data_IF_428319819920
#
_entry.id   IF_428319819920
#
_cell.length_a   1.000
_cell.length_b   1.000
_cell.length_c   1.000
_cell.angle_alpha   90.00
_cell.angle_beta   90.00
_cell.angle_gamma   90.00
#
_symmetry.space_group_name_H-M   'P 1'
#
loop_
_entity.id
_entity.type
_entity.pdbx_description
1 polymer ?
#
# COMPACT_ATOMS: atom_id res chain seq x y z
N UNK A 1 17.07 -12.90 -4.71
CA UNK A 1 16.68 -12.02 -3.70
C UNK A 1 14.98 -11.46 -4.05
N UNK A 2 14.22 -11.11 -3.30
CA UNK A 2 12.63 -11.01 -3.68
C UNK A 2 13.00 -9.04 -3.43
N UNK A 3 12.03 -8.26 -3.81
CA UNK A 3 11.51 -7.10 -3.87
C UNK A 3 10.18 -6.80 -2.83
N UNK A 4 9.96 -6.56 -1.84
CA UNK A 4 9.03 -5.78 -1.46
C UNK A 4 8.88 -4.91 -1.14
N UNK A 5 8.04 -3.45 -1.67
CA UNK A 5 7.43 -2.36 -1.29
C UNK A 5 6.48 -1.74 -0.41
N UNK A 6 6.61 -0.97 -0.11
CA UNK A 6 5.80 -0.49 1.34
C UNK A 6 5.41 0.80 0.95
N UNK A 7 4.50 1.24 0.94
CA UNK A 7 3.52 2.17 0.63
C UNK A 7 2.80 2.48 1.77
N UNK A 8 3.43 3.84 2.40
CA UNK A 8 2.00 4.03 3.31
C UNK A 8 2.16 5.65 3.07
N UNK A 9 0.12 5.65 2.87
CA UNK A 9 0.08 7.21 3.34
C UNK A 9 0.05 7.94 4.78
N UNK A 10 0.48 7.44 5.35
CA UNK A 10 0.09 8.00 6.88
C UNK A 10 0.38 9.75 6.80
N UNK A 11 0.18 10.87 7.35
CA UNK A 11 0.38 12.36 7.34
C UNK A 11 0.86 13.03 8.06
N UNK A 12 0.69 12.21 9.40
CA UNK A 12 1.25 12.50 11.01
C UNK A 12 2.87 12.04 10.96
N UNK A 13 3.48 12.33 11.59
CA UNK A 13 5.11 12.18 12.01
C UNK A 13 4.80 12.80 13.66
N UNK A 14 5.16 11.14 14.94
CA UNK A 14 5.14 10.00 13.95
C UNK A 14 3.69 9.11 13.21
N UNK A 15 3.85 8.55 12.16
CA UNK A 15 2.68 7.84 11.56
C UNK A 15 2.10 6.77 11.71
N UNK A 16 1.09 6.40 12.84
CA UNK A 16 0.58 5.40 12.99
C UNK A 16 0.43 4.13 11.95
N UNK A 17 0.27 4.66 10.99
CA UNK A 17 -0.60 3.64 9.21
C UNK A 17 1.31 3.49 9.34
N UNK A 18 2.41 4.17 9.00
CA UNK A 18 3.37 3.73 8.91
C UNK A 18 4.06 2.78 9.72
N UNK A 19 3.91 2.58 11.33
CA UNK A 19 3.99 1.71 12.20
C UNK A 19 3.61 0.39 11.86
N UNK A 20 2.34 0.53 11.46
CA UNK A 20 1.33 -0.65 11.66
C UNK A 20 2.17 -1.13 10.49
N UNK A 21 2.35 -0.64 8.86
CA UNK A 21 2.93 -1.24 7.81
C UNK A 21 4.49 -1.66 8.14
N UNK A 22 5.50 -1.42 8.90
CA UNK A 22 6.99 -1.60 9.65
C UNK A 22 6.14 -2.90 9.85
N UNK A 23 5.73 -3.37 10.71
CA UNK A 23 4.64 -4.16 11.22
C UNK A 23 5.00 -5.49 10.32
N UNK A 24 3.88 -5.24 9.58
CA UNK A 24 3.77 -6.36 8.34
C UNK A 24 4.66 -6.51 8.03
N UNK A 25 5.59 -5.59 7.54
CA UNK A 25 6.76 -6.13 6.59
C UNK A 25 7.80 -6.91 7.24
N UNK A 26 8.06 -6.79 8.76
CA UNK A 26 8.71 -7.73 9.72
C UNK A 26 8.30 -8.11 9.31
N UNK A 27 7.04 -9.01 9.78
CA UNK A 27 6.27 -10.25 9.44
C UNK A 27 6.52 -11.06 8.73
N UNK A 28 6.63 -10.58 6.98
CA UNK A 28 6.95 -10.59 6.12
C UNK A 28 8.29 -11.36 5.88
N UNK A 29 9.62 -10.47 6.30
CA UNK A 29 10.52 -11.10 6.20
C UNK A 29 10.93 -12.19 7.12
N UNK A 30 10.36 -12.12 8.31
CA UNK A 30 10.75 -13.12 9.17
C UNK A 30 9.91 -14.90 8.14
N UNK A 31 9.27 -14.56 7.49
CA UNK A 31 8.73 -15.82 6.56
C UNK A 31 9.49 -15.94 5.71
N UNK A 32 9.68 -15.07 4.64
CA UNK A 32 10.72 -15.08 3.71
C UNK A 32 12.31 -15.19 3.79
N UNK A 33 13.03 -15.26 5.31
CA UNK A 33 14.07 -15.23 6.00
C UNK A 33 13.89 -17.39 6.27
N UNK A 34 12.78 -17.81 6.92
CA UNK A 34 12.75 -19.01 7.18
C UNK A 34 12.27 -19.45 6.22
N UNK A 35 12.05 -19.67 4.48
CA UNK A 35 12.67 -20.39 3.42
C UNK A 35 14.31 -20.13 3.05
N UNK A 36 14.61 -19.32 3.70
CA UNK A 36 16.26 -19.41 3.00
C UNK A 36 16.41 -18.31 1.86
N UNK A 37 15.16 -17.64 1.62
CA UNK A 37 15.48 -16.50 0.68
C UNK A 37 15.76 -15.27 1.42
N UNK A 38 15.94 -14.45 0.49
CA UNK A 38 16.27 -13.09 1.22
C UNK A 38 15.45 -11.99 0.57
N UNK A 39 15.32 -10.68 1.54
CA UNK A 39 14.33 -9.81 1.09
C UNK A 39 14.89 -8.60 1.33
N UNK A 40 14.81 -7.52 0.40
CA UNK A 40 15.03 -6.39 -0.23
C UNK A 40 13.46 -5.67 0.19
N UNK A 41 13.09 -4.44 1.32
CA UNK A 41 12.02 -3.76 1.53
C UNK A 41 12.66 -2.48 0.63
N UNK A 42 12.07 -1.98 0.18
CA UNK A 42 11.83 -0.78 -0.16
C UNK A 42 10.57 0.01 0.19
N UNK A 43 10.37 1.83 0.85
CA UNK A 43 9.43 2.68 1.41
C UNK A 43 9.18 3.79 0.26
N UNK A 44 7.80 3.63 0.20
CA UNK A 44 7.28 4.89 -0.39
C UNK A 44 6.61 5.82 0.92
N UNK A 45 6.63 6.92 0.90
CA UNK A 45 6.18 7.69 2.12
C UNK A 45 5.41 8.74 1.11
N UNK A 46 4.15 8.47 0.69
CA UNK A 46 3.16 9.01 -0.11
C UNK A 46 3.27 10.66 0.92
N UNK A 47 3.19 11.43 1.75
CA UNK A 47 3.24 12.66 2.11
C UNK A 47 4.10 13.54 1.69
N UNK A 48 5.32 12.97 1.18
CA UNK A 48 6.80 13.59 0.37
C UNK A 48 6.15 13.74 -1.00
N UNK A 49 4.90 13.24 -1.14
CA UNK A 49 4.95 12.98 -2.69
C UNK A 49 3.53 13.63 -2.93
N UNK A 50 3.01 14.63 -1.75
CA UNK A 50 1.38 15.15 -2.00
C UNK A 50 1.39 16.38 -2.89
N UNK A 51 2.16 17.08 -3.15
CA UNK A 51 2.73 18.46 -4.08
C UNK A 51 2.83 17.79 -5.30
N UNK A 52 3.71 16.80 -5.82
CA UNK A 52 3.86 16.01 -7.09
C UNK A 52 2.70 15.38 -7.76
N UNK A 53 1.94 14.69 -6.60
CA UNK A 53 0.52 14.44 -6.96
C UNK A 53 -0.67 14.81 -7.13
N UNK A 54 -0.86 16.18 -6.59
CA UNK A 54 -1.80 17.24 -6.88
C UNK A 54 -1.20 17.55 -8.70
N UNK A 55 0.23 18.19 -8.59
CA UNK A 55 0.46 18.77 -9.96
C UNK A 55 0.69 17.78 -11.28
N UNK A 56 0.34 16.04 -10.86
CA UNK A 56 -0.03 15.20 -11.82
C UNK A 56 -1.18 15.03 -12.11
N UNK A 57 -2.11 14.96 -11.34
CA UNK A 57 -3.52 15.09 -11.55
C UNK A 57 -4.33 16.56 -11.91
N UNK A 58 -3.70 17.26 -11.64
CA UNK A 58 -4.16 18.37 -12.40
C UNK A 58 -3.62 19.22 -13.75
N UNK A 59 -2.40 18.82 -14.13
CA UNK A 59 -1.65 19.24 -14.69
C UNK A 59 -1.38 17.87 -16.21
N UNK A 60 -0.89 16.90 -15.74
CA UNK A 60 -0.68 15.50 -16.30
C UNK A 60 0.68 15.59 -16.30
N UNK A 61 1.44 16.41 -15.64
CA UNK A 61 3.04 16.25 -15.80
C UNK A 61 3.75 15.31 -14.71
N UNK A 62 4.14 14.65 -14.74
CA UNK A 62 5.26 13.57 -13.67
C UNK A 62 6.08 14.39 -13.09
N UNK A 63 7.18 14.88 -12.47
CA UNK A 63 8.39 15.39 -12.03
C UNK A 63 9.14 13.94 -11.74
N UNK A 64 10.20 14.29 -11.34
CA UNK A 64 11.16 13.09 -11.21
C UNK A 64 11.02 12.22 -10.44
N UNK A 65 10.76 13.02 -8.88
CA UNK A 65 10.28 12.25 -7.73
C UNK A 65 9.05 11.32 -7.62
N UNK A 66 8.31 11.90 -8.31
CA UNK A 66 6.75 10.60 -8.43
C UNK A 66 7.45 9.96 -9.80
N UNK A 67 7.98 10.05 -10.37
CA UNK A 67 8.84 9.16 -11.64
C UNK A 67 9.31 7.98 -10.37
N UNK A 68 10.32 8.39 -9.70
CA UNK A 68 11.36 7.64 -8.93
C UNK A 68 10.57 6.59 -7.86
N UNK A 69 9.24 7.25 -7.70
CA UNK A 69 8.43 6.75 -6.37
C UNK A 69 7.32 5.20 -7.27
N UNK A 70 6.89 5.74 -8.53
CA UNK A 70 6.19 4.91 -9.45
C UNK A 70 7.13 3.69 -10.14
N UNK A 71 8.70 4.39 -10.35
CA UNK A 71 9.24 2.76 -10.98
C UNK A 71 9.93 2.14 -9.76
N UNK A 72 9.62 2.80 -8.38
CA UNK A 72 10.52 1.68 -7.28
C UNK A 72 9.20 0.56 -7.11
N UNK A 73 7.61 0.90 -7.17
CA UNK A 73 6.59 -0.24 -7.25
C UNK A 73 6.43 -0.87 -8.50
N UNK A 74 7.22 -0.13 -9.54
CA UNK A 74 6.77 -1.66 -10.67
C UNK A 74 7.88 -2.47 -10.70
N UNK A 75 7.39 -3.87 -10.67
CA UNK A 75 8.45 -4.75 -10.73
C UNK A 75 8.71 -5.66 -9.86
N UNK A 76 7.93 -5.18 -9.05
CA UNK A 76 8.21 -5.92 -6.93
C UNK A 76 7.71 -7.76 -7.42
N UNK A 77 8.15 -7.83 -6.36
CA UNK A 77 7.68 -9.44 -6.10
C UNK A 77 6.43 -9.46 -5.34
N UNK A 78 6.12 -8.45 -4.77
CA UNK A 78 4.92 -7.98 -3.38
C UNK A 78 4.68 -6.73 -3.19
N UNK A 79 3.54 -6.17 -2.48
CA UNK A 79 3.61 -4.82 -1.83
C UNK A 79 2.87 -5.09 -0.97
N UNK A 80 2.96 -3.86 0.07
CA UNK A 80 2.51 -3.75 1.26
C UNK A 80 1.54 -1.87 1.19
N UNK A 81 0.39 -1.50 1.34
CA UNK A 81 -0.34 -0.54 1.21
C UNK A 81 -0.94 -0.44 2.29
N UNK A 82 -0.36 0.84 2.96
CA UNK A 82 -1.47 1.36 4.01
C UNK A 82 -1.47 2.85 4.14
N UNK A 83 -3.32 2.39 4.62
CA UNK A 83 -3.70 4.38 4.56
C UNK A 83 -4.83 4.68 5.92
N UNK A 84 -4.72 5.89 6.09
CA UNK A 84 -5.03 6.46 7.17
C UNK A 84 -6.89 6.42 7.03
N UNK A 85 -7.79 5.86 7.73
CA UNK A 85 -9.33 6.03 6.89
C UNK A 85 -9.31 7.65 7.08
N UNK A 86 -10.34 7.82 6.14
CA UNK A 86 -10.85 9.45 6.15
C UNK A 86 -11.99 9.29 5.51
N UNK A 87 -12.84 9.97 5.73
CA UNK A 87 -14.67 9.81 5.12
C UNK A 87 -14.66 8.19 4.89
N UNK A 88 -14.80 7.29 5.84
CA UNK A 88 -14.92 6.25 5.89
C UNK A 88 -14.32 5.36 4.64
N UNK A 89 -12.94 5.40 3.86
CA UNK A 89 -12.07 5.08 2.91
C UNK A 89 -10.97 5.40 3.00
N UNK A 90 -9.96 4.60 1.81
CA UNK A 90 -8.58 5.50 1.66
C UNK A 90 -8.66 6.87 1.88
N UNK A 91 -7.09 7.18 2.38
CA UNK A 91 -7.19 8.43 1.77
C UNK A 91 -7.14 9.10 0.17
N UNK A 92 -7.23 10.27 0.34
CA UNK A 92 -6.84 10.76 -1.15
C UNK A 92 -5.93 10.76 -1.40
N UNK A 93 -5.18 10.84 -0.97
CA UNK A 93 -3.10 11.01 -1.47
C UNK A 93 -3.11 9.49 -1.38
N UNK A 94 -3.85 8.48 -1.12
CA UNK A 94 -3.66 6.96 -1.46
C UNK A 94 -4.19 6.60 -2.69
N UNK A 95 -5.56 7.72 -3.19
CA UNK A 95 -5.78 7.72 -4.05
C UNK A 95 -5.22 7.74 -5.35
N UNK A 96 -4.80 8.99 -5.35
CA UNK A 96 -4.07 9.69 -6.47
C UNK A 96 -2.94 9.06 -6.25
N UNK A 97 -2.42 8.06 -5.84
CA UNK A 97 -0.94 7.27 -5.98
C UNK A 97 -1.13 6.32 -6.81
N UNK A 98 -2.02 5.78 -7.00
CA UNK A 98 -2.76 4.58 -7.40
C UNK A 98 -3.31 4.65 -8.78
N UNK A 99 -4.08 5.90 -8.96
CA UNK A 99 -4.45 6.33 -9.98
C UNK A 99 -3.37 7.04 -11.25
N UNK A 100 -2.23 7.42 -10.60
CA UNK A 100 -1.02 7.54 -11.47
C UNK A 100 -0.07 6.75 -11.44
N UNK A 101 -0.37 5.73 -11.01
CA UNK A 101 1.14 4.36 -11.23
C UNK A 101 -0.14 3.42 -12.52
N UNK A 102 -1.30 3.33 -12.84
CA UNK A 102 -1.90 2.83 -13.40
C UNK A 102 -2.20 1.31 -12.84
N UNK A 103 -3.40 0.33 -13.59
CA UNK A 103 -3.83 -0.71 -13.01
C UNK A 103 -3.06 -1.71 -13.87
N UNK A 104 -2.35 -2.10 -14.55
CA UNK A 104 -1.88 -2.78 -15.36
C UNK A 104 -0.53 -3.15 -14.66
N UNK A 105 0.09 -2.26 -13.57
CA UNK A 105 1.34 -2.45 -13.36
C UNK A 105 1.36 -3.27 -11.91
N UNK A 106 0.29 -3.75 -10.99
CA UNK A 106 -0.04 -4.32 -10.39
C UNK A 106 -0.27 -5.68 -10.61
N UNK A 107 -0.72 -6.27 -11.90
CA UNK A 107 -1.35 -7.42 -12.59
C UNK A 107 -0.33 -8.54 -11.88
N UNK A 108 -0.79 -9.43 -11.30
CA UNK A 108 -0.04 -11.11 -10.73
C UNK A 108 0.35 -10.65 -9.57
N UNK A 109 0.72 -9.07 -8.62
CA UNK A 109 1.47 -8.88 -7.84
C UNK A 109 0.61 -9.00 -6.58
N UNK A 110 1.40 -9.91 -5.52
CA UNK A 110 0.22 -10.02 -4.25
C UNK A 110 0.35 -8.52 -3.79
N UNK A 111 -0.55 -8.53 -3.03
CA UNK A 111 -0.73 -7.14 -2.40
C UNK A 111 -1.35 -7.22 -0.83
N UNK A 112 -0.39 -6.78 -0.21
CA UNK A 112 -1.39 -6.81 1.51
C UNK A 112 -2.02 -5.41 1.92
N UNK A 113 -3.14 -5.29 2.11
CA UNK A 113 -3.89 -4.07 2.62
C UNK A 113 -3.92 -3.79 4.25
N UNK A 114 -3.69 -2.72 4.57
CA UNK A 114 -3.75 -2.05 5.99
C UNK A 114 -4.37 -0.76 6.34
N UNK A 115 -5.34 -0.96 7.06
CA UNK A 115 -5.66 0.54 7.17
C UNK A 115 -6.02 1.02 8.45
N UNK A 116 -5.64 2.27 9.30
CA UNK A 116 -5.59 2.42 10.33
C UNK A 116 -6.96 3.25 10.69
N UNK A 117 -7.23 3.30 11.83
CA UNK A 117 -8.97 4.08 11.75
C UNK A 117 -8.96 4.36 13.54
N UNK A 118 -9.64 5.27 14.06
CA UNK A 118 -9.92 6.00 15.13
C UNK A 118 -10.77 5.02 15.98
N UNK A 119 -11.91 4.44 14.75
CA UNK A 119 -13.06 4.09 15.14
C UNK A 119 -13.50 2.32 15.51
N UNK A 120 -14.20 1.41 15.31
CA UNK A 120 -13.96 0.25 15.11
C UNK A 120 -15.43 0.53 13.95
N UNK A 121 -16.17 1.85 13.82
CA UNK A 121 -16.86 1.63 12.57
C UNK A 121 -16.50 2.01 11.44
N UNK A 122 -14.91 2.02 10.98
CA UNK A 122 -14.45 1.80 10.27
C UNK A 122 -13.84 0.73 9.84
N UNK A 123 -14.42 -0.47 10.17
CA UNK A 123 -13.86 -2.02 9.95
C UNK A 123 -13.81 -2.60 8.44
N UNK A 124 -14.95 -2.28 7.91
CA UNK A 124 -15.27 -2.30 6.66
C UNK A 124 -14.47 -1.73 5.19
N UNK A 125 -13.47 -0.65 5.69
CA UNK A 125 -12.90 -0.36 4.93
C UNK A 125 -12.02 -1.18 4.29
N UNK A 126 -11.20 -1.83 4.80
CA UNK A 126 -10.84 -2.92 3.57
C UNK A 126 -11.55 -4.20 2.65
N UNK A 127 -12.70 -4.46 3.08
CA UNK A 127 -13.40 -4.71 1.71
C UNK A 127 -14.35 -4.21 1.00
N UNK A 128 -14.99 -3.10 1.12
CA UNK A 128 -15.20 -2.20 0.10
C UNK A 128 -14.56 -1.15 -0.13
N UNK A 129 -13.68 -0.43 0.35
CA UNK A 129 -12.92 0.11 -0.88
C UNK A 129 -11.81 0.12 -1.11
N UNK A 130 -10.55 -0.52 -0.12
CA UNK A 130 -9.29 -1.02 -0.36
C UNK A 130 -9.62 -2.59 -1.41
N UNK A 131 -10.17 -3.14 -0.60
CA UNK A 131 -10.33 -4.44 -1.67
C UNK A 131 -10.88 -4.48 -3.34
N UNK A 132 -11.59 -3.80 -3.50
CA UNK A 132 -12.12 -3.16 -4.82
C UNK A 132 -11.06 -2.76 -5.58
N UNK A 133 -9.93 -1.90 -5.08
CA UNK A 133 -9.33 -0.84 -5.70
C UNK A 133 -7.86 -1.80 -6.51
N UNK A 134 -7.64 -2.60 -5.73
CA UNK A 134 -6.46 -4.08 -6.02
C UNK A 134 -6.93 -5.54 -6.72
N UNK A 135 -8.65 -5.33 -6.42
CA UNK A 135 -8.85 -6.44 -6.96
C UNK A 135 -9.23 -6.93 -8.59
N UNK A 136 -9.34 -5.66 -9.17
CA UNK A 136 -8.94 -5.78 -10.41
C UNK A 136 -7.45 -6.17 -10.93
N UNK A 137 -6.14 -5.89 -10.66
CA UNK A 137 -5.46 -5.94 -10.74
C UNK A 137 -4.79 -6.95 -10.56
N UNK A 138 -5.17 -8.19 -9.47
CA UNK A 138 -4.70 -9.43 -8.96
C UNK A 138 -5.94 -10.64 -9.46
N UNK A 139 -5.62 -11.55 -10.47
CA UNK A 139 -6.49 -12.49 -10.56
C UNK A 139 -5.84 -13.62 -9.51
N UNK A 140 -5.09 -13.33 -9.20
CA UNK A 140 -4.40 -14.58 -8.07
C UNK A 140 -4.70 -14.18 -6.24
N UNK A 141 -5.16 -13.45 -6.00
CA UNK A 141 -5.22 -13.04 -4.72
C UNK A 141 -6.53 -13.33 -4.28
N UNK A 142 -7.44 -14.58 -4.31
CA UNK A 142 -8.50 -14.76 -4.09
C UNK A 142 -8.09 -16.32 -2.77
N UNK A 143 -7.03 -16.48 -2.44
CA UNK A 143 -6.74 -17.97 -1.52
C UNK A 143 -5.92 -17.32 -0.29
N UNK A 144 -5.37 -16.74 0.26
CA UNK A 144 -4.53 -15.98 1.00
C UNK A 144 -5.78 -14.86 2.01
N UNK A 145 -6.26 -14.08 1.43
CA UNK A 145 -7.70 -12.89 2.21
C UNK A 145 -8.25 -13.98 3.43
N UNK A 146 -7.90 -15.10 3.47
CA UNK A 146 -9.10 -15.48 4.87
C UNK A 146 -8.37 -15.57 6.34
N UNK A 147 -6.91 -15.17 6.00
CA UNK A 147 -5.87 -14.79 7.11
C UNK A 147 -6.08 -13.67 8.06
N UNK A 148 -6.46 -12.76 7.36
CA UNK A 148 -5.90 -11.25 8.10
C UNK A 148 -7.46 -10.93 8.32
N UNK A 149 -8.96 -11.47 8.45
CA UNK A 149 -10.19 -11.25 8.59
C UNK A 149 -10.29 -11.28 10.28
N UNK A 150 -9.38 -11.18 10.95
CA UNK A 150 -9.62 -11.66 12.46
C UNK A 150 -7.87 -10.24 12.80
N UNK A 151 -7.98 -9.55 12.29
CA UNK A 151 -7.10 -8.83 12.99
C UNK A 151 -7.26 -7.89 13.41
N UNK A 152 -7.61 -7.48 15.23
CA UNK A 152 -8.27 -6.40 15.99
C UNK A 152 -7.05 -5.44 15.87
N UNK A 153 -7.67 -4.63 15.23
CA UNK A 153 -6.68 -2.98 14.97
C UNK A 153 -6.92 -2.31 16.86
N UNK A 154 -5.79 -2.78 17.52
CA UNK A 154 -5.40 -2.19 19.01
C UNK A 154 -6.26 -0.80 19.15
#
# INVERSE_FOLDING_TARGET
MKNLVVVSAGVSAPSITRILADRIAEAVEAQVSKRGEGLHIGYVELRELAVSLGTAMSTGLYDEKLRAALDTVSGVDGLIVATPVFAASYSGLFKMFFDALGRDVLTSIPVIVAATAGTARNSLVLEYAMRPLFSGTTEGCSSRRRKYRKGRIP
#
